data_IF_073430683661
#
_entry.id   IF_073430683661
#
_cell.length_a   1.000
_cell.length_b   1.000
_cell.length_c   1.000
_cell.angle_alpha   90.00
_cell.angle_beta   90.00
_cell.angle_gamma   90.00
#
_symmetry.space_group_name_H-M   'P 1'
#
loop_
_entity.id
_entity.type
_entity.pdbx_description
1 polymer ?
#
# COMPACT_ATOMS: atom_id res chain seq x y z
N UNK A 1 -8.58 -10.52 53.60
CA UNK A 1 -9.27 -10.26 52.41
C UNK A 1 -8.93 -8.82 52.14
N UNK A 2 -8.76 -9.11 50.74
CA UNK A 2 -8.08 -7.71 49.77
C UNK A 2 -8.87 -7.53 48.47
N UNK A 3 -9.84 -6.09 48.84
CA UNK A 3 -10.34 -6.24 47.47
C UNK A 3 -9.68 -6.02 45.99
N UNK A 4 -10.39 -6.77 44.99
CA UNK A 4 -10.13 -6.89 43.40
C UNK A 4 -10.78 -5.77 43.48
N UNK A 5 -9.64 -4.61 43.05
CA UNK A 5 -10.47 -3.68 41.42
C UNK A 5 -10.30 -4.20 40.33
N UNK A 6 -11.37 -4.32 40.19
CA UNK A 6 -11.49 -4.83 38.26
C UNK A 6 -11.78 -3.10 37.70
N UNK A 7 -10.54 -3.08 37.14
CA UNK A 7 -10.84 -1.36 36.24
C UNK A 7 -11.13 -2.48 34.88
N UNK A 8 -11.90 -2.16 34.52
CA UNK A 8 -13.25 -2.36 32.98
C UNK A 8 -12.50 -0.94 32.56
N UNK A 9 -11.74 -0.94 31.15
CA UNK A 9 -11.09 -0.24 30.35
C UNK A 9 -12.03 -0.43 29.26
N UNK A 10 -13.22 0.25 29.21
CA UNK A 10 -14.23 0.01 27.76
C UNK A 10 -13.28 0.78 26.78
N UNK A 11 -12.58 0.21 25.80
CA UNK A 11 -11.90 0.83 24.63
C UNK A 11 -12.81 0.77 23.87
N UNK A 12 -13.73 1.86 23.54
CA UNK A 12 -14.37 2.42 22.33
C UNK A 12 -13.69 2.35 21.02
N UNK A 13 -13.19 1.57 20.20
CA UNK A 13 -12.55 1.54 18.97
C UNK A 13 -14.00 2.29 18.10
N UNK A 14 -13.76 3.50 17.94
CA UNK A 14 -14.58 3.86 16.50
C UNK A 14 -13.83 3.64 15.34
N UNK A 15 -13.98 2.83 14.48
CA UNK A 15 -13.03 3.33 13.37
C UNK A 15 -13.39 4.14 12.26
N UNK A 16 -13.14 5.52 12.40
CA UNK A 16 -14.01 6.41 11.39
C UNK A 16 -13.30 6.08 10.07
N UNK A 17 -13.88 5.05 8.86
CA UNK A 17 -13.38 5.22 7.55
C UNK A 17 -13.48 6.70 6.70
N UNK A 18 -12.74 7.65 7.04
CA UNK A 18 -12.47 8.80 6.59
C UNK A 18 -11.83 7.89 4.87
N UNK A 19 -12.20 7.91 4.32
CA UNK A 19 -11.91 7.95 2.59
C UNK A 19 -10.87 9.13 2.41
N UNK A 20 -9.91 9.37 2.57
CA UNK A 20 -9.61 10.92 2.11
C UNK A 20 -8.73 10.37 0.44
N UNK A 21 -9.97 11.13 -0.36
CA UNK A 21 -9.66 10.78 -1.63
C UNK A 21 -8.60 12.60 -1.85
N UNK A 22 -7.35 12.10 -1.73
CA UNK A 22 -6.04 12.95 -2.63
C UNK A 22 -6.26 12.34 -3.89
N UNK A 23 -6.88 13.79 -4.34
CA UNK A 23 -6.04 14.16 -6.29
C UNK A 23 -4.62 14.47 -6.28
N UNK A 24 -4.41 13.79 -6.75
CA UNK A 24 -3.10 14.12 -7.21
C UNK A 24 -2.66 15.64 -7.98
N UNK A 25 -1.71 16.67 -7.17
CA UNK A 25 -1.21 17.83 -7.86
C UNK A 25 -0.73 17.46 -8.70
N UNK A 26 -0.82 18.07 -10.26
CA UNK A 26 0.24 17.87 -11.44
C UNK A 26 1.76 19.07 -10.95
N UNK A 27 2.34 18.39 -10.42
CA UNK A 27 3.30 19.12 -10.45
C UNK A 27 4.28 19.30 -11.75
N UNK A 28 3.74 20.68 -12.49
CA UNK A 28 4.66 20.65 -13.71
C UNK A 28 6.01 20.88 -13.46
N UNK A 29 7.27 19.89 -13.43
CA UNK A 29 8.46 20.38 -13.63
C UNK A 29 8.68 20.58 -15.07
N UNK A 30 9.03 21.96 -15.39
CA UNK A 30 9.63 22.07 -16.19
C UNK A 30 11.15 22.00 -16.65
N UNK A 31 11.80 21.60 -16.73
CA UNK A 31 13.41 21.55 -16.87
C UNK A 31 13.71 21.57 -18.27
N UNK A 32 14.28 23.07 -18.74
CA UNK A 32 14.86 23.69 -19.68
C UNK A 32 16.27 23.14 -19.62
N UNK A 33 16.62 22.23 -20.57
CA UNK A 33 17.90 21.62 -20.81
C UNK A 33 18.88 21.95 -21.92
N UNK A 34 19.35 23.48 -21.86
CA UNK A 34 20.41 23.48 -22.59
C UNK A 34 20.78 23.09 -23.97
N UNK A 35 20.93 23.94 -25.15
CA UNK A 35 21.31 24.04 -26.50
C UNK A 35 22.57 23.41 -27.22
N UNK A 36 22.60 22.51 -26.82
CA UNK A 36 24.59 22.45 -27.45
C UNK A 36 24.54 22.57 -28.37
N UNK A 37 25.41 23.46 -28.87
CA UNK A 37 26.18 23.77 -30.32
C UNK A 37 26.52 22.78 -30.98
N UNK A 38 25.92 22.43 -32.42
CA UNK A 38 26.66 21.58 -33.41
C UNK A 38 27.57 21.88 -34.41
N UNK A 39 28.49 21.23 -34.02
CA UNK A 39 29.91 22.02 -35.41
C UNK A 39 29.31 21.89 -36.77
N UNK A 40 29.83 22.47 -37.36
CA UNK A 40 29.44 22.59 -38.87
C UNK A 40 29.67 21.54 -39.80
N UNK A 41 28.89 21.07 -40.53
CA UNK A 41 28.58 19.65 -41.33
C UNK A 41 29.16 20.14 -42.51
N UNK A 42 29.57 19.11 -43.22
CA UNK A 42 30.60 19.15 -44.30
C UNK A 42 29.28 19.09 -45.44
N UNK A 43 29.30 20.07 -46.59
CA UNK A 43 28.22 20.75 -47.54
C UNK A 43 28.38 19.47 -48.28
N UNK A 44 26.91 18.65 -48.63
CA UNK A 44 26.56 17.06 -49.04
C UNK A 44 26.22 17.84 -50.63
N UNK A 45 25.98 17.33 -51.61
CA UNK A 45 25.64 17.55 -52.95
C UNK A 45 24.51 17.35 -52.89
N UNK A 46 23.47 18.25 -53.82
CA UNK A 46 22.16 17.99 -54.05
C UNK A 46 21.48 16.79 -54.17
N UNK A 47 20.71 16.66 -53.78
CA UNK A 47 19.70 15.04 -53.44
C UNK A 47 19.14 15.44 -55.00
N UNK A 48 19.46 14.51 -55.80
CA UNK A 48 18.43 13.95 -56.64
C UNK A 48 17.00 13.89 -56.80
N UNK A 49 15.90 14.85 -57.14
CA UNK A 49 14.59 15.23 -56.92
C UNK A 49 14.09 13.71 -56.69
N UNK A 50 13.77 13.42 -55.37
CA UNK A 50 12.80 12.66 -55.27
C UNK A 50 11.70 12.63 -55.31
N UNK A 51 10.91 11.69 -56.05
CA UNK A 51 9.24 12.25 -56.65
C UNK A 51 8.86 11.77 -54.60
N UNK A 52 8.26 13.13 -54.56
CA UNK A 52 7.28 12.94 -53.10
C UNK A 52 6.23 11.99 -53.57
N UNK A 53 6.46 11.54 -52.82
CA UNK A 53 5.61 10.67 -52.20
C UNK A 53 3.97 11.12 -51.69
N UNK A 54 2.89 10.82 -51.89
CA UNK A 54 1.54 11.47 -51.63
C UNK A 54 1.78 11.26 -50.11
N UNK A 55 1.69 12.64 -49.03
CA UNK A 55 1.49 12.46 -47.55
C UNK A 55 0.77 10.96 -47.20
N UNK A 56 1.40 10.07 -46.86
CA UNK A 56 0.74 8.62 -46.29
C UNK A 56 -0.12 9.66 -45.23
N UNK A 57 -1.52 9.28 -44.66
CA UNK A 57 -2.36 9.71 -43.67
C UNK A 57 -1.28 8.60 -42.61
N UNK A 58 -0.38 9.13 -42.11
CA UNK A 58 0.25 7.93 -40.65
C UNK A 58 -1.25 8.12 -39.61
N UNK A 59 -1.51 6.64 -39.49
CA UNK A 59 -2.49 6.40 -38.99
C UNK A 59 -1.75 6.96 -37.28
N UNK A 60 -2.53 7.59 -36.71
CA UNK A 60 -1.62 7.73 -35.20
C UNK A 60 -0.93 6.68 -34.16
N UNK A 61 -0.23 6.65 -34.15
CA UNK A 61 0.58 5.37 -33.00
C UNK A 61 -0.50 5.06 -32.14
N UNK A 62 -1.35 3.83 -31.94
CA UNK A 62 -2.05 3.18 -31.23
C UNK A 62 -1.52 4.09 -29.20
N UNK A 63 -2.18 4.77 -28.71
CA UNK A 63 -1.83 5.31 -27.37
C UNK A 63 -2.20 4.14 -26.45
N UNK A 64 -0.68 4.24 -25.79
CA UNK A 64 -0.57 2.56 -24.58
C UNK A 64 -1.44 3.07 -23.50
N UNK A 65 -2.32 1.87 -23.20
CA UNK A 65 -2.81 2.49 -22.14
C UNK A 65 -2.47 2.21 -20.57
N UNK A 66 -3.15 3.53 -19.98
CA UNK A 66 -2.77 4.00 -18.78
C UNK A 66 -2.66 2.91 -17.95
N UNK A 67 -2.22 2.10 -17.29
CA UNK A 67 -1.68 1.54 -15.84
C UNK A 67 -2.81 1.54 -14.93
N UNK A 68 -3.21 0.76 -14.52
CA UNK A 68 -4.88 1.04 -13.72
C UNK A 68 -3.91 0.80 -11.82
N UNK A 69 -4.46 1.26 -10.66
CA UNK A 69 -3.88 1.08 -9.53
C UNK A 69 -4.97 0.31 -9.43
N UNK A 70 -5.07 -0.54 -8.29
CA UNK A 70 -5.48 -1.27 -7.16
C UNK A 70 -5.06 -1.01 -5.02
N UNK A 71 -5.57 -0.42 -4.79
CA UNK A 71 -5.45 -0.17 -3.38
C UNK A 71 -5.39 -1.56 -2.81
N UNK A 72 -4.53 -2.12 -1.83
CA UNK A 72 -4.52 -3.51 -1.24
C UNK A 72 -4.17 -3.24 0.55
N UNK A 73 -3.73 -1.66 0.99
CA UNK A 73 -3.69 -1.59 1.83
C UNK A 73 -4.66 -1.97 2.99
N UNK A 74 -5.89 -2.02 3.30
CA UNK A 74 -7.19 -2.83 3.72
C UNK A 74 -6.54 -3.94 4.43
N UNK A 75 -5.55 -4.70 3.80
CA UNK A 75 -4.72 -6.33 4.45
C UNK A 75 -3.71 -5.98 5.42
N UNK A 76 -3.11 -4.57 5.10
CA UNK A 76 -1.93 -4.57 5.80
C UNK A 76 -2.53 -4.06 7.06
N UNK A 77 -3.79 -3.28 7.23
CA UNK A 77 -4.45 -2.26 8.27
C UNK A 77 -5.21 -3.34 9.47
N UNK A 78 -5.85 -4.42 8.54
CA UNK A 78 -6.01 -5.41 8.92
C UNK A 78 -4.77 -6.71 10.05
N UNK A 79 -4.08 -6.79 9.13
CA UNK A 79 -2.73 -7.69 10.16
C UNK A 79 -2.26 -6.88 11.26
N UNK A 80 -2.16 -5.14 11.11
CA UNK A 80 -2.10 -4.64 12.29
C UNK A 80 -2.49 -4.48 13.30
N UNK A 81 -3.93 -4.40 13.06
CA UNK A 81 -5.12 -4.81 14.15
C UNK A 81 -4.94 -5.82 14.80
N UNK A 82 -4.86 -7.17 14.00
CA UNK A 82 -4.24 -8.37 14.71
C UNK A 82 -2.79 -8.63 15.97
N UNK A 83 -2.24 -7.70 15.34
CA UNK A 83 -0.92 -7.25 15.73
C UNK A 83 -0.89 -6.78 17.11
N UNK A 84 -1.84 -5.42 17.13
CA UNK A 84 -2.44 -4.71 18.66
C UNK A 84 -3.04 -5.76 19.36
N UNK A 85 -4.19 -6.54 18.56
CA UNK A 85 -4.96 -7.65 19.39
C UNK A 85 -3.83 -8.32 20.39
N UNK A 86 -2.92 -8.94 19.68
CA UNK A 86 -1.93 -10.07 20.11
C UNK A 86 -1.33 -9.33 21.00
N UNK A 87 -0.73 -8.10 20.87
CA UNK A 87 0.18 -7.05 22.04
C UNK A 87 -0.91 -7.14 23.58
N UNK A 88 -2.41 -6.51 23.26
CA UNK A 88 -3.09 -6.55 24.07
C UNK A 88 -3.48 -7.83 25.57
N UNK A 89 -3.69 -8.63 24.35
CA UNK A 89 -3.48 -10.18 25.05
C UNK A 89 -2.64 -10.81 26.19
N UNK A 90 -1.45 -10.60 25.44
CA UNK A 90 -0.41 -10.25 25.70
C UNK A 90 0.02 -9.53 27.32
N UNK A 91 -0.24 -8.40 26.79
CA UNK A 91 -0.43 -7.27 28.36
C UNK A 91 -1.00 -7.83 29.52
N UNK A 92 -2.65 -8.77 29.29
CA UNK A 92 -3.32 -8.94 30.11
C UNK A 92 -2.81 -10.78 30.78
N UNK A 93 -2.15 -11.09 30.10
CA UNK A 93 -1.85 -12.59 30.25
C UNK A 93 -1.14 -12.99 31.44
N UNK A 94 -1.02 -14.01 32.24
CA UNK A 94 -0.50 -14.17 33.53
C UNK A 94 0.35 -15.39 33.50
N UNK A 95 1.53 -15.58 33.54
CA UNK A 95 2.39 -16.53 33.22
C UNK A 95 3.14 -16.61 31.97
N UNK A 96 3.73 -18.04 31.93
CA UNK A 96 4.76 -18.05 30.87
C UNK A 96 4.10 -18.01 29.49
N UNK A 97 3.09 -17.89 28.90
CA UNK A 97 2.14 -17.82 28.02
C UNK A 97 2.23 -16.17 27.41
N UNK A 98 2.39 -15.18 28.43
CA UNK A 98 2.54 -14.27 27.86
C UNK A 98 4.11 -13.39 26.65
N UNK A 99 4.91 -14.20 27.44
CA UNK A 99 6.18 -13.96 26.50
C UNK A 99 6.12 -14.50 24.67
N UNK A 100 5.15 -15.87 24.63
CA UNK A 100 4.53 -16.04 23.21
C UNK A 100 3.85 -14.99 22.35
N UNK A 101 2.63 -14.52 22.99
CA UNK A 101 1.81 -13.34 22.51
C UNK A 101 2.57 -12.31 22.31
N UNK A 102 3.51 -11.98 23.05
CA UNK A 102 4.24 -10.86 23.14
C UNK A 102 5.52 -10.86 21.15
N UNK A 103 5.75 -11.89 21.44
CA UNK A 103 6.66 -11.97 20.02
C UNK A 103 5.95 -12.62 19.28
N UNK A 104 4.48 -12.97 18.91
CA UNK A 104 3.94 -13.34 17.96
C UNK A 104 3.55 -11.75 17.67
N UNK A 105 3.33 -10.74 18.77
CA UNK A 105 2.74 -9.45 18.21
C UNK A 105 4.05 -8.50 17.38
N UNK A 106 4.80 -8.54 18.29
CA UNK A 106 6.14 -7.63 16.89
C UNK A 106 6.35 -8.91 15.82
N UNK A 107 6.42 -10.17 15.31
CA UNK A 107 6.75 -10.80 14.44
C UNK A 107 5.46 -10.34 13.44
N UNK A 108 3.86 -10.23 13.86
CA UNK A 108 2.90 -10.08 13.33
C UNK A 108 2.91 -9.03 12.38
N UNK A 109 3.40 -8.00 13.50
CA UNK A 109 3.75 -5.98 13.04
C UNK A 109 4.92 -6.05 12.34
N UNK A 110 6.33 -6.69 12.50
CA UNK A 110 6.73 -6.36 11.74
C UNK A 110 7.17 -6.90 10.35
N UNK A 111 6.73 -8.26 10.10
CA UNK A 111 6.95 -8.67 8.94
C UNK A 111 5.40 -8.80 8.14
N UNK A 112 4.52 -8.71 8.80
CA UNK A 112 2.79 -8.90 8.48
C UNK A 112 2.21 -7.89 6.98
N UNK A 113 3.18 -6.75 7.08
CA UNK A 113 2.96 -5.62 5.89
C UNK A 113 3.75 -6.31 4.88
N UNK A 114 5.13 -6.44 5.04
CA UNK A 114 6.14 -6.76 4.17
C UNK A 114 5.91 -7.99 3.91
N UNK A 115 5.37 -9.09 4.47
CA UNK A 115 4.87 -10.50 3.37
C UNK A 115 3.74 -10.25 2.50
N UNK A 116 2.93 -8.68 3.18
CA UNK A 116 1.75 -8.82 1.86
C UNK A 116 2.27 -8.10 1.00
N UNK A 117 3.24 -7.14 0.88
CA UNK A 117 3.83 -6.47 -0.57
C UNK A 117 4.81 -7.60 -1.27
N UNK A 118 5.43 -8.47 -0.72
CA UNK A 118 5.89 -10.07 -1.63
C UNK A 118 5.14 -10.76 -1.76
N UNK A 119 4.00 -10.78 -1.87
CA UNK A 119 2.63 -11.79 -2.11
C UNK A 119 2.51 -10.74 -3.34
N UNK A 120 2.08 -9.72 -3.46
CA UNK A 120 1.65 -8.90 -4.25
C UNK A 120 3.33 -8.48 -5.40
N UNK A 121 4.36 -8.86 -5.25
CA UNK A 121 5.46 -9.14 -6.40
C UNK A 121 5.89 -7.94 -6.06
N UNK A 122 5.83 -7.18 -4.97
CA UNK A 122 6.65 -6.05 -4.70
C UNK A 122 7.40 -5.79 -3.55
N UNK A 123 8.78 -6.31 -4.12
CA UNK A 123 10.01 -6.62 -3.23
C UNK A 123 10.84 -5.39 -2.38
N UNK A 124 10.90 -4.41 -4.08
CA UNK A 124 11.39 -3.17 -2.66
C UNK A 124 10.42 -2.28 -1.93
N UNK A 125 8.78 -2.41 -2.30
CA UNK A 125 7.82 -2.02 -1.46
C UNK A 125 8.04 -2.81 -0.17
N UNK A 126 8.19 -3.91 0.24
CA UNK A 126 8.28 -5.02 1.45
C UNK A 126 9.76 -4.55 2.14
N UNK A 127 10.52 -4.01 1.47
CA UNK A 127 11.71 -3.51 2.19
C UNK A 127 11.57 -2.46 2.82
N UNK A 128 10.63 -1.57 1.93
CA UNK A 128 10.63 -0.06 2.47
C UNK A 128 9.47 -0.48 3.93
N UNK A 129 8.67 -1.36 3.55
CA UNK A 129 7.65 -1.53 4.79
C UNK A 129 8.23 -1.87 6.05
N UNK A 130 9.35 -2.54 5.66
CA UNK A 130 9.88 -3.21 7.35
C UNK A 130 11.34 -2.13 7.43
N UNK A 131 11.39 -1.65 7.16
CA UNK A 131 12.64 -0.49 7.21
C UNK A 131 11.61 0.70 8.14
N UNK A 132 10.62 0.93 7.61
CA UNK A 132 9.43 2.19 8.11
C UNK A 132 9.10 1.39 9.60
N UNK A 133 8.25 0.21 9.46
CA UNK A 133 8.10 -0.11 10.63
C UNK A 133 8.83 -0.22 11.43
N UNK A 134 9.57 -0.93 11.40
CA UNK A 134 11.29 -1.02 12.45
C UNK A 134 11.63 0.17 12.87
N UNK A 135 12.19 1.20 11.95
CA UNK A 135 13.22 2.15 11.88
C UNK A 135 12.01 3.37 12.75
N UNK A 136 10.65 3.86 12.48
CA UNK A 136 9.93 4.63 12.82
C UNK A 136 9.00 4.81 14.17
N UNK A 137 8.93 3.39 14.77
CA UNK A 137 8.52 3.71 16.12
C UNK A 137 10.08 2.77 17.13
N UNK A 138 11.03 2.82 16.32
CA UNK A 138 12.28 3.00 17.12
C UNK A 138 13.17 4.59 17.48
N UNK A 139 12.90 4.86 15.84
CA UNK A 139 13.15 6.69 16.10
C UNK A 139 12.30 7.58 16.66
N UNK A 140 11.31 7.20 16.43
CA UNK A 140 9.74 7.70 17.59
C UNK A 140 10.10 7.56 18.86
N UNK A 141 10.77 6.42 19.40
CA UNK A 141 10.93 6.00 20.96
C UNK A 141 12.16 7.35 21.23
N UNK A 142 13.00 7.22 20.45
CA UNK A 142 14.65 7.96 21.18
C UNK A 142 14.06 9.51 20.81
N UNK A 143 12.81 9.78 20.04
CA UNK A 143 12.55 11.61 19.66
C UNK A 143 11.89 11.78 20.68
N UNK A 144 11.24 10.56 21.53
CA UNK A 144 10.14 10.99 22.63
C UNK A 144 10.65 10.98 23.91
N UNK A 145 11.87 9.71 23.69
CA UNK A 145 12.58 10.27 25.19
C UNK A 145 13.67 11.28 25.43
N UNK A 146 13.94 11.40 24.45
CA UNK A 146 15.24 12.88 24.09
C UNK A 146 14.33 14.60 24.17
N UNK A 147 13.03 14.18 23.97
CA UNK A 147 12.13 15.57 24.12
C UNK A 147 11.62 15.73 25.22
N UNK A 148 11.92 14.85 26.34
CA UNK A 148 11.29 15.08 27.94
C UNK A 148 12.22 16.27 28.48
N UNK A 149 11.71 16.85 29.33
CA UNK A 149 12.73 17.91 29.76
C UNK A 149 13.14 17.25 31.23
N UNK A 150 11.93 16.36 31.82
CA UNK A 150 12.68 15.70 33.34
C UNK A 150 13.38 14.55 32.68
N UNK A 151 14.77 14.74 33.66
CA UNK A 151 16.30 14.01 33.62
C UNK A 151 15.43 12.58 34.13
N UNK A 152 14.64 12.44 34.85
CA UNK A 152 14.23 11.34 35.44
C UNK A 152 14.23 9.78 34.45
N UNK A 153 14.46 8.69 34.91
CA UNK A 153 13.87 7.73 34.12
C UNK A 153 12.60 7.38 33.70
N UNK A 154 11.86 7.95 34.27
CA UNK A 154 10.56 7.47 34.50
C UNK A 154 9.64 8.28 33.42
N UNK A 155 10.34 10.20 33.01
CA UNK A 155 10.11 10.72 31.88
C UNK A 155 10.91 10.12 30.52
N UNK A 156 11.74 9.89 30.68
CA UNK A 156 12.47 9.40 29.60
C UNK A 156 11.18 8.06 29.41
N UNK A 157 10.97 7.32 29.90
CA UNK A 157 10.34 6.17 29.57
C UNK A 157 9.09 6.21 29.26
N UNK A 158 8.93 7.25 29.48
CA UNK A 158 7.11 8.05 29.28
C UNK A 158 6.92 8.60 28.05
N UNK A 159 8.32 9.25 27.82
CA UNK A 159 8.03 10.18 26.23
C UNK A 159 8.45 9.09 25.20
N UNK A 160 9.24 7.69 25.67
CA UNK A 160 9.68 6.90 24.97
C UNK A 160 8.17 6.19 24.52
N UNK A 161 7.42 6.08 25.19
CA UNK A 161 6.43 5.28 24.98
C UNK A 161 5.06 6.12 24.04
N UNK A 162 5.17 7.30 24.42
CA UNK A 162 4.25 8.05 23.54
C UNK A 162 5.23 8.44 22.23
N UNK A 163 6.40 8.55 21.85
CA UNK A 163 7.01 8.23 20.72
C UNK A 163 7.09 7.06 19.89
N UNK A 164 7.10 6.35 20.78
CA UNK A 164 7.04 5.05 20.23
C UNK A 164 5.53 4.76 19.27
N UNK A 165 4.60 5.14 19.98
CA UNK A 165 3.33 4.74 19.27
C UNK A 165 2.84 5.86 18.07
N UNK A 166 3.09 7.17 18.58
CA UNK A 166 3.34 7.81 16.98
C UNK A 166 4.14 7.19 16.26
N UNK A 167 5.55 6.79 16.25
CA UNK A 167 6.25 6.10 15.33
C UNK A 167 5.45 5.22 14.21
N UNK A 168 4.52 4.16 15.16
CA UNK A 168 3.85 3.14 15.10
C UNK A 168 2.74 3.74 14.39
N UNK A 169 1.92 4.41 14.35
CA UNK A 169 1.06 4.85 14.15
C UNK A 169 1.56 5.44 12.04
N UNK A 170 2.14 6.28 12.25
CA UNK A 170 3.20 7.14 11.25
C UNK A 170 3.69 5.86 10.26
N UNK A 171 4.15 4.35 10.79
CA UNK A 171 4.40 3.61 10.19
C UNK A 171 3.18 3.29 8.93
N UNK A 172 2.36 2.69 9.98
CA UNK A 172 1.39 2.15 9.82
C UNK A 172 0.44 2.43 8.55
N UNK A 173 0.40 3.88 8.81
CA UNK A 173 -0.59 5.15 7.74
C UNK A 173 0.30 5.32 6.47
N UNK A 174 1.79 5.44 6.33
CA UNK A 174 2.74 5.45 5.48
C UNK A 174 2.30 4.43 4.74
N UNK A 175 2.81 3.36 5.27
CA UNK A 175 2.59 1.63 4.71
C UNK A 175 1.08 1.29 3.98
N UNK A 176 -0.07 1.36 4.77
CA UNK A 176 -0.92 1.71 3.85
C UNK A 176 -1.55 2.54 3.37
N UNK A 177 -1.22 3.88 3.12
CA UNK A 177 -1.59 4.76 2.16
C UNK A 177 -0.54 5.13 0.88
N UNK A 178 0.81 4.93 1.39
CA UNK A 178 1.80 5.48 -0.02
C UNK A 178 2.07 4.11 -0.65
N UNK A 179 2.23 2.72 -0.08
CA UNK A 179 3.31 1.75 -0.09
C UNK A 179 2.22 0.64 -0.69
N UNK A 180 1.02 0.18 -0.07
CA UNK A 180 0.06 -0.91 -0.44
C UNK A 180 -1.01 -0.56 -1.87
N UNK A 181 0.13 -0.18 -2.76
CA UNK A 181 -0.84 -0.51 -3.88
C UNK A 181 -0.13 -1.38 -5.07
N UNK A 182 -1.11 -1.74 -6.29
CA UNK A 182 -0.40 -2.64 -7.04
C UNK A 182 -0.70 -1.95 -8.35
N UNK A 183 0.03 -2.55 -9.24
CA UNK A 183 0.13 -1.76 -10.58
C UNK A 183 -0.64 -2.30 -11.64
N UNK A 184 -1.88 -2.37 -12.11
CA UNK A 184 -1.78 -3.76 -13.31
C UNK A 184 -2.06 -3.16 -14.88
N UNK A 185 -1.56 -3.98 -15.88
CA UNK A 185 -2.28 -3.49 -17.20
C UNK A 185 -3.52 -3.04 -17.22
N UNK A 186 -4.18 -1.85 -17.41
CA UNK A 186 -5.31 -1.37 -17.90
C UNK A 186 -5.95 -2.90 -18.87
N UNK A 187 -7.13 -3.94 -18.74
CA UNK A 187 -7.41 -4.66 -19.55
C UNK A 187 -6.95 -4.20 -20.77
N UNK A 188 -6.49 -4.93 -21.96
CA UNK A 188 -6.53 -4.52 -22.96
C UNK A 188 -8.45 -4.46 -23.53
N UNK A 189 -8.19 -3.28 -24.09
CA UNK A 189 -9.61 -3.55 -24.50
C UNK A 189 -10.65 -4.30 -24.80
N UNK A 190 -10.99 -5.12 -24.04
CA UNK A 190 -11.27 -6.32 -24.94
C UNK A 190 -12.09 -6.28 -26.00
N UNK A 191 -11.57 -6.88 -26.86
CA UNK A 191 -12.51 -6.92 -28.17
C UNK A 191 -13.42 -7.61 -27.95
N UNK A 192 -14.37 -6.96 -28.66
CA UNK A 192 -16.13 -7.05 -28.04
C UNK A 192 -16.30 -8.50 -28.24
N UNK A 193 -15.85 -9.67 -29.08
CA UNK A 193 -15.88 -11.00 -29.24
C UNK A 193 -15.85 -12.09 -28.51
N UNK A 194 -15.50 -11.72 -27.09
CA UNK A 194 -15.15 -12.62 -26.02
C UNK A 194 -16.82 -13.40 -25.76
N UNK A 195 -16.73 -14.93 -26.23
CA UNK A 195 -18.21 -15.22 -25.47
C UNK A 195 -18.70 -15.40 -24.54
N UNK A 196 -19.45 -14.68 -23.93
CA UNK A 196 -19.80 -14.75 -22.53
C UNK A 196 -20.62 -15.52 -22.08
N UNK A 197 -20.52 -16.40 -21.24
CA UNK A 197 -20.91 -17.52 -20.77
C UNK A 197 -21.34 -17.19 -19.47
N UNK A 198 -23.03 -16.86 -19.48
CA UNK A 198 -23.48 -17.04 -17.84
C UNK A 198 -24.25 -18.36 -17.80
N UNK A 199 -23.59 -19.00 -16.28
CA UNK A 199 -24.06 -19.85 -15.81
C UNK A 199 -25.32 -19.88 -15.32
N UNK A 200 -26.63 -20.57 -15.54
CA UNK A 200 -27.96 -20.28 -15.11
C UNK A 200 -28.25 -21.54 -14.16
N UNK A 201 -28.94 -21.22 -12.99
CA UNK A 201 -29.58 -22.10 -12.02
C UNK A 201 -30.96 -21.82 -12.16
N UNK A 202 -32.10 -22.85 -12.21
CA UNK A 202 -33.46 -22.28 -11.90
C UNK A 202 -33.68 -24.22 -10.90
N UNK A 203 -34.72 -23.23 -10.10
CA UNK A 203 -35.89 -24.06 -9.46
C UNK A 203 -36.74 -24.17 -9.53
N UNK A 204 -37.65 -24.79 -9.66
CA UNK A 204 -39.44 -25.04 -9.39
C UNK A 204 -39.87 -25.34 -8.59
N UNK A 205 -39.58 -26.24 -7.55
CA UNK A 205 -40.05 -26.70 -6.11
C UNK A 205 -40.46 -28.14 -6.62
N UNK A 206 -40.33 -28.63 -7.84
CA UNK A 206 -40.65 -29.87 -8.52
C UNK A 206 -39.46 -30.44 -9.40
N UNK A 207 -39.08 -29.32 -9.65
CA UNK A 207 -37.80 -29.42 -10.53
C UNK A 207 -36.55 -28.79 -10.20
N UNK A 208 -35.48 -28.79 -10.94
CA UNK A 208 -34.19 -28.14 -11.26
C UNK A 208 -33.57 -28.61 -12.69
N UNK A 209 -32.96 -26.92 -12.86
CA UNK A 209 -32.12 -27.23 -14.07
C UNK A 209 -30.37 -26.16 -13.50
N UNK A 210 -29.99 -26.42 -14.30
CA UNK A 210 -28.75 -26.34 -14.88
C UNK A 210 -28.08 -25.74 -16.17
N UNK A 211 -27.65 -24.59 -16.33
CA UNK A 211 -27.33 -24.65 -18.01
C UNK A 211 -26.63 -23.41 -17.84
N UNK A 212 -25.93 -22.92 -19.27
CA UNK A 212 -24.63 -21.99 -19.29
C UNK A 212 -26.12 -21.28 -20.86
N UNK A 213 -25.94 -20.10 -20.54
CA UNK A 213 -25.90 -18.83 -21.53
C UNK A 213 -25.16 -18.01 -22.42
N UNK A 214 -25.26 -17.89 -23.09
CA UNK A 214 -24.17 -17.09 -23.78
C UNK A 214 -24.73 -16.55 -25.17
N UNK A 215 -23.59 -15.27 -25.40
CA UNK A 215 -23.34 -14.76 -26.79
C UNK A 215 -22.48 -15.21 -27.07
N UNK A 216 -22.19 -16.18 -28.49
CA UNK A 216 -20.77 -17.01 -28.78
C UNK A 216 -20.43 -15.59 -30.43
#
# INVERSE_FOLDING_TARGET
MRPSLTLTACIVLTTSMAAAQTEPEEAAATTDTEEGEAAPAPSATPPSAATALPPMDLEPPPVSPKPVRTWYGWQNLAIDGAAVTLLYVAGNASGRDNDSFGYGAVATYALGGPIIHLAHGNPGTALGSLALRVGAPVGGAMLGCAADADSSELGCLGGAVVGFLLGYGTAVAVDAAALAYEEHEAPRAWSKTRPLVTPTASWTGHAGSIGLQGLF
#
